data_IF_610962174527
#
_entry.id   IF_610962174527
#
_cell.length_a   1.000
_cell.length_b   1.000
_cell.length_c   1.000
_cell.angle_alpha   90.00
_cell.angle_beta   90.00
_cell.angle_gamma   90.00
#
_symmetry.space_group_name_H-M   'P 1'
#
loop_
_entity.id
_entity.type
_entity.pdbx_description
1 polymer ?
#
# COMPACT_ATOMS: atom_id res chain seq x y z
N UNK A 1 -7.52 16.38 -31.38
CA UNK A 1 -7.98 15.32 -30.66
C UNK A 1 -6.29 14.54 -30.72
N UNK A 2 -5.36 14.50 -30.28
CA UNK A 2 -4.36 13.93 -29.65
C UNK A 2 -4.38 12.76 -29.63
N UNK A 3 -4.18 11.62 -30.34
CA UNK A 3 -3.62 10.11 -30.10
C UNK A 3 -2.62 10.15 -29.29
N UNK A 4 -2.90 9.99 -27.70
CA UNK A 4 -2.06 9.65 -26.73
C UNK A 4 -0.76 8.46 -27.26
N UNK A 5 0.49 8.58 -27.32
CA UNK A 5 1.25 7.32 -27.97
C UNK A 5 1.25 6.52 -26.58
N UNK A 6 0.16 5.54 -26.91
CA UNK A 6 0.46 4.40 -25.59
C UNK A 6 1.21 3.72 -26.36
N UNK A 7 2.50 3.71 -25.35
CA UNK A 7 4.21 2.96 -25.35
C UNK A 7 3.45 1.55 -26.02
N UNK A 8 3.88 1.06 -26.85
CA UNK A 8 3.70 -0.19 -27.86
C UNK A 8 4.68 -0.97 -27.64
N UNK A 9 5.55 -0.40 -26.56
CA UNK A 9 7.32 -0.80 -26.38
C UNK A 9 7.88 -2.04 -25.34
N UNK A 10 6.69 -1.78 -24.68
CA UNK A 10 6.90 -2.75 -23.30
C UNK A 10 5.58 -4.03 -22.66
N UNK A 11 5.61 -4.72 -23.60
CA UNK A 11 4.67 -5.75 -23.18
C UNK A 11 4.97 -6.18 -21.39
N UNK A 12 6.00 -5.79 -20.99
CA UNK A 12 6.49 -6.61 -19.57
C UNK A 12 5.28 -5.65 -18.77
N UNK A 13 5.33 -4.54 -19.08
CA UNK A 13 4.58 -3.49 -18.39
C UNK A 13 3.27 -3.41 -18.96
N UNK A 14 2.54 -3.76 -19.75
CA UNK A 14 1.00 -3.72 -20.05
C UNK A 14 0.57 -5.24 -19.90
N UNK A 15 1.15 -6.04 -19.39
CA UNK A 15 0.88 -7.67 -18.69
C UNK A 15 0.48 -7.07 -17.37
N UNK A 16 1.57 -6.63 -16.32
CA UNK A 16 1.35 -6.23 -15.17
C UNK A 16 0.17 -5.14 -15.32
N UNK A 17 -0.05 -4.58 -15.57
CA UNK A 17 -1.29 -3.67 -15.73
C UNK A 17 -2.48 -3.64 -16.02
N UNK A 18 -2.48 -4.77 -16.94
CA UNK A 18 -3.85 -5.57 -17.59
C UNK A 18 -3.73 -7.07 -16.27
N UNK A 19 -2.70 -7.15 -15.74
CA UNK A 19 -3.15 -8.39 -14.69
C UNK A 19 -3.65 -7.42 -13.45
N UNK A 20 -2.83 -6.49 -13.23
CA UNK A 20 -3.31 -5.77 -12.01
C UNK A 20 -5.15 -5.43 -12.18
N UNK A 21 -5.51 -5.17 -13.26
CA UNK A 21 -7.26 -4.81 -13.54
C UNK A 21 -7.74 -6.36 -13.07
N UNK A 22 -7.14 -7.67 -14.26
CA UNK A 22 -7.54 -8.73 -13.82
C UNK A 22 -7.41 -8.89 -12.70
N UNK A 23 -7.03 -8.84 -11.33
CA UNK A 23 -6.59 -9.38 -10.07
C UNK A 23 -7.66 -8.29 -9.67
N UNK A 24 -8.07 -6.94 -9.63
CA UNK A 24 -9.24 -6.51 -8.70
C UNK A 24 -10.61 -6.59 -9.35
N UNK A 25 -10.67 -6.85 -10.45
CA UNK A 25 -12.04 -7.88 -11.02
C UNK A 25 -12.65 -9.08 -10.62
N UNK A 26 -11.41 -10.32 -10.60
CA UNK A 26 -11.64 -11.71 -10.11
C UNK A 26 -11.52 -12.23 -9.56
N UNK A 27 -10.32 -11.46 -8.59
CA UNK A 27 -8.91 -12.35 -7.59
C UNK A 27 -8.18 -13.09 -8.53
N UNK A 28 -7.16 -13.55 -7.01
CA UNK A 28 -6.50 -14.37 -7.56
C UNK A 28 -6.65 -16.01 -8.16
N UNK A 29 -7.92 -16.30 -7.65
CA UNK A 29 -8.89 -17.60 -8.37
C UNK A 29 -9.34 -17.41 -9.66
N UNK A 30 -9.64 -16.24 -10.36
CA UNK A 30 -10.10 -16.07 -11.36
C UNK A 30 -8.80 -15.77 -12.45
N UNK A 31 -7.35 -15.38 -11.80
CA UNK A 31 -6.21 -14.89 -12.78
C UNK A 31 -5.55 -15.80 -13.34
N UNK A 32 -5.20 -15.80 -14.44
CA UNK A 32 -4.59 -16.49 -15.55
C UNK A 32 -3.82 -15.61 -16.18
N UNK A 33 -2.52 -16.17 -16.79
CA UNK A 33 -1.68 -15.52 -17.67
C UNK A 33 -2.29 -15.35 -18.92
N UNK A 34 -3.20 -16.64 -19.50
CA UNK A 34 -4.21 -16.41 -20.77
C UNK A 34 -4.94 -15.80 -20.79
N UNK A 35 -5.60 -14.72 -19.79
CA UNK A 35 -6.43 -13.94 -19.87
C UNK A 35 -5.83 -12.62 -19.77
N UNK A 36 -4.56 -12.35 -19.23
CA UNK A 36 -4.05 -10.95 -19.31
C UNK A 36 -3.07 -11.43 -20.90
N UNK A 37 -2.87 -12.38 -21.40
CA UNK A 37 -2.51 -12.63 -22.80
C UNK A 37 -3.65 -11.63 -23.61
N UNK A 38 -4.52 -12.09 -23.80
CA UNK A 38 -6.26 -11.92 -24.42
C UNK A 38 -6.26 -10.17 -23.82
N UNK A 39 -6.43 -9.49 -22.60
CA UNK A 39 -6.52 -8.52 -22.45
C UNK A 39 -5.63 -7.08 -23.54
N UNK A 40 -4.07 -7.94 -23.47
CA UNK A 40 -3.27 -7.03 -23.99
C UNK A 40 -3.38 -7.23 -25.29
N UNK A 41 -4.26 -8.21 -26.01
CA UNK A 41 -4.43 -8.34 -27.68
C UNK A 41 -3.39 -9.12 -28.09
N UNK A 42 -2.27 -9.76 -27.43
CA UNK A 42 -1.47 -10.78 -27.86
C UNK A 42 -1.42 -12.08 -28.08
N UNK A 43 -0.57 -12.96 -28.21
CA UNK A 43 -0.86 -14.50 -28.19
C UNK A 43 -0.56 -15.27 -27.05
N UNK A 44 -1.33 -16.63 -26.63
CA UNK A 44 -1.28 -16.85 -24.97
C UNK A 44 0.22 -17.27 -24.85
N UNK A 45 1.03 -17.01 -25.69
CA UNK A 45 2.43 -17.84 -25.44
C UNK A 45 3.19 -16.49 -24.94
N UNK A 46 2.71 -15.19 -25.35
CA UNK A 46 3.39 -13.60 -25.50
C UNK A 46 3.98 -13.82 -24.05
N UNK A 47 2.97 -13.90 -22.88
CA UNK A 47 3.79 -13.93 -21.29
C UNK A 47 4.79 -14.65 -21.11
N UNK A 48 4.74 -15.42 -21.54
CA UNK A 48 6.22 -16.87 -21.05
C UNK A 48 7.63 -16.45 -21.48
N UNK A 49 7.77 -15.16 -22.68
CA UNK A 49 8.62 -14.73 -22.73
C UNK A 49 9.21 -13.46 -21.63
N UNK A 50 8.47 -13.06 -20.89
CA UNK A 50 8.87 -12.39 -19.53
C UNK A 50 8.58 -12.75 -18.58
N UNK A 51 7.60 -13.87 -18.48
CA UNK A 51 7.09 -14.71 -16.77
C UNK A 51 7.17 -16.01 -17.37
N UNK A 52 8.65 -16.72 -16.51
CA UNK A 52 8.14 -18.05 -16.42
C UNK A 52 6.49 -18.96 -15.70
N UNK A 53 5.61 -18.40 -15.10
CA UNK A 53 5.08 -18.43 -14.57
C UNK A 53 4.02 -17.62 -14.10
N UNK A 54 2.40 -18.01 -13.59
CA UNK A 54 1.47 -16.79 -12.98
C UNK A 54 2.04 -16.42 -12.11
N UNK A 55 2.67 -16.89 -11.10
CA UNK A 55 3.41 -16.34 -10.09
C UNK A 55 3.95 -15.52 -9.91
N UNK A 56 5.44 -15.71 -10.72
CA UNK A 56 6.03 -14.32 -11.61
C UNK A 56 5.37 -12.89 -11.52
N UNK A 57 3.98 -13.22 -12.69
CA UNK A 57 3.68 -11.92 -12.64
C UNK A 57 2.73 -11.65 -11.91
N UNK A 58 2.63 -11.97 -10.84
CA UNK A 58 1.80 -11.76 -9.42
C UNK A 58 2.40 -11.05 -8.68
N UNK A 59 4.10 -11.78 -8.45
CA UNK A 59 5.39 -11.06 -7.59
C UNK A 59 5.51 -9.35 -8.15
N UNK A 60 5.26 -9.62 -9.75
CA UNK A 60 5.76 -7.93 -10.27
C UNK A 60 4.23 -7.15 -9.92
N UNK A 61 3.35 -7.97 -10.12
CA UNK A 61 2.31 -7.24 -10.03
C UNK A 61 2.19 -6.33 -8.44
N UNK A 62 2.15 -7.36 -7.56
CA UNK A 62 2.50 -6.92 -6.01
C UNK A 62 3.43 -5.58 -5.98
N UNK A 63 4.86 -5.85 -6.59
CA UNK A 63 5.65 -4.95 -6.57
C UNK A 63 5.40 -3.51 -6.88
N UNK A 64 4.52 -3.82 -8.30
CA UNK A 64 3.85 -1.97 -8.35
C UNK A 64 2.48 -1.29 -7.55
N UNK A 65 2.10 -2.75 -6.91
CA UNK A 65 1.09 -2.12 -5.93
C UNK A 65 1.75 -1.44 -4.75
N UNK A 66 2.60 -2.29 -4.22
CA UNK A 66 3.85 -1.41 -3.68
C UNK A 66 4.37 -0.51 -3.38
N UNK A 67 4.67 -0.36 -4.61
CA UNK A 67 4.98 1.53 -5.41
C UNK A 67 4.23 2.25 -5.14
N UNK A 68 2.76 1.88 -6.00
CA UNK A 68 1.71 2.99 -5.96
C UNK A 68 1.40 2.99 -4.69
N UNK A 69 1.24 1.96 -3.79
CA UNK A 69 0.77 2.41 -2.33
C UNK A 69 2.05 3.67 -1.98
N UNK A 70 3.48 3.33 -1.94
CA UNK A 70 4.46 4.32 -1.89
C UNK A 70 4.11 5.78 -2.10
N UNK A 71 3.96 5.88 -3.44
CA UNK A 71 3.64 7.15 -3.97
C UNK A 71 1.97 7.86 -3.56
N UNK A 72 1.47 6.95 -3.18
CA UNK A 72 -0.22 7.46 -2.20
C UNK A 72 0.37 8.09 -0.95
N UNK A 73 1.33 7.35 -0.20
CA UNK A 73 1.80 7.73 1.34
C UNK A 73 2.47 8.79 1.32
N UNK A 74 3.60 9.25 -0.25
CA UNK A 74 4.34 10.39 -0.31
C UNK A 74 3.88 11.95 -0.44
N UNK A 75 2.43 11.21 -1.49
CA UNK A 75 1.83 12.46 -1.94
C UNK A 75 1.20 12.97 -0.62
N UNK A 76 0.88 12.17 0.40
CA UNK A 76 0.17 12.92 1.52
C UNK A 76 1.09 13.75 2.73
N UNK A 77 2.50 13.27 2.48
CA UNK A 77 3.29 13.68 2.96
C UNK A 77 3.92 15.90 2.26
N UNK A 78 3.91 15.01 0.93
CA UNK A 78 4.68 16.19 0.15
C UNK A 78 3.62 17.67 0.35
N UNK A 79 1.80 17.28 0.42
CA UNK A 79 1.71 17.98 0.66
C UNK A 79 1.61 18.91 1.76
N UNK A 80 2.28 18.73 2.99
CA UNK A 80 2.52 20.01 4.36
C UNK A 80 3.67 20.02 4.41
N UNK A 81 4.76 19.99 3.14
CA UNK A 81 6.85 20.00 3.70
C UNK A 81 7.09 20.45 4.74
N UNK A 82 6.22 21.18 6.09
CA UNK A 82 6.66 22.17 7.47
C UNK A 82 6.08 21.49 8.13
N UNK A 83 4.83 20.78 7.73
CA UNK A 83 4.05 20.72 8.95
C UNK A 83 3.66 19.03 9.23
N UNK A 84 4.48 18.69 10.21
CA UNK A 84 5.17 17.03 10.50
C UNK A 84 3.47 16.37 11.14
N UNK A 85 2.93 17.22 11.77
CA UNK A 85 1.49 16.78 12.69
C UNK A 85 0.39 16.80 11.48
N UNK A 86 0.31 17.58 9.95
CA UNK A 86 -0.46 17.41 8.80
C UNK A 86 0.10 16.54 8.18
N UNK A 87 1.48 16.27 8.07
CA UNK A 87 1.77 15.29 7.14
C UNK A 87 1.19 13.51 8.02
N UNK A 88 1.27 13.12 9.13
CA UNK A 88 0.55 12.21 9.79
C UNK A 88 -0.65 12.16 9.45
N UNK A 89 -1.22 13.20 9.31
CA UNK A 89 -3.08 13.21 9.21
C UNK A 89 -3.13 13.17 7.75
N UNK A 90 -2.60 13.11 6.89
CA UNK A 90 -2.47 13.02 5.55
C UNK A 90 -1.98 11.88 4.78
N UNK A 91 -1.46 11.39 5.29
CA UNK A 91 -0.50 10.42 4.96
C UNK A 91 -1.31 9.18 5.47
N UNK A 92 -1.77 9.42 6.70
CA UNK A 92 -2.84 8.13 7.44
C UNK A 92 -3.83 8.07 6.28
N UNK A 93 -4.65 9.35 5.74
CA UNK A 93 -5.87 9.43 5.14
C UNK A 93 -5.37 8.59 3.51
N UNK A 94 -4.42 8.82 2.99
CA UNK A 94 -3.82 8.51 2.26
C UNK A 94 -3.77 6.73 2.07
N UNK A 95 -3.05 6.58 2.85
CA UNK A 95 -3.35 4.71 3.59
C UNK A 95 -4.44 4.37 3.63
N UNK A 96 -5.01 4.89 4.74
CA UNK A 96 -6.62 3.82 4.51
C UNK A 96 -7.61 3.74 3.22
N UNK A 97 -7.14 5.39 2.20
CA UNK A 97 -8.15 5.50 1.38
C UNK A 97 -7.69 4.28 0.10
N UNK A 98 -6.57 4.20 0.09
CA UNK A 98 -5.78 3.50 -0.75
C UNK A 98 -6.00 1.91 -0.93
N UNK A 99 -6.36 1.17 0.73
CA UNK A 99 -6.44 0.47 0.69
C UNK A 99 -8.21 -0.11 0.78
N UNK A 100 -9.01 0.91 1.18
CA UNK A 100 -10.14 0.78 1.18
C UNK A 100 -10.69 0.40 -0.42
N UNK A 101 -10.09 1.43 -0.88
CA UNK A 101 -10.51 1.50 -2.83
C UNK A 101 -10.12 0.44 -3.55
N UNK A 102 -9.08 -0.31 -3.02
CA UNK A 102 -8.35 -1.60 -3.56
C UNK A 102 -8.59 -3.07 -2.67
N UNK A 103 -9.52 -3.45 -2.26
CA UNK A 103 -9.88 -4.53 -1.28
C UNK A 103 -8.82 -5.33 -1.77
N UNK A 104 -8.64 -6.05 -3.06
CA UNK A 104 -7.68 -7.41 -3.42
C UNK A 104 -6.09 -6.99 -3.13
N UNK A 105 -5.54 -5.61 -3.23
CA UNK A 105 -4.28 -4.93 -2.95
C UNK A 105 -4.29 -5.13 -1.37
N UNK A 106 -5.10 -4.85 -0.54
CA UNK A 106 -5.10 -5.17 1.06
C UNK A 106 -4.61 -7.14 1.33
N UNK A 107 -5.60 -7.87 0.49
CA UNK A 107 -5.27 -9.33 0.64
C UNK A 107 -3.65 -9.52 -0.24
N UNK A 108 -3.46 -9.28 -1.58
CA UNK A 108 -1.63 -9.48 -1.77
C UNK A 108 -0.67 -8.98 -1.08
N UNK A 109 -1.01 -7.83 -0.16
CA UNK A 109 0.03 -7.29 0.61
C UNK A 109 0.33 -7.62 1.93
N UNK A 110 -0.84 -8.63 2.66
CA UNK A 110 -0.83 -8.09 4.13
C UNK A 110 -1.39 -9.60 4.60
N UNK A 111 -2.21 -10.32 3.38
CA UNK A 111 -2.94 -11.81 4.05
C UNK A 111 -2.76 -12.70 3.25
N UNK A 112 -2.04 -12.50 2.46
CA UNK A 112 -1.70 -13.96 1.63
C UNK A 112 -1.04 -14.47 2.32
N UNK A 113 -1.15 -15.65 2.89
CA UNK A 113 -0.80 -16.68 3.82
C UNK A 113 0.18 -17.26 2.66
N UNK A 114 1.93 -17.51 2.32
CA UNK A 114 2.38 -18.75 2.58
C UNK A 114 3.34 -18.16 1.11
N UNK A 115 2.65 -17.51 0.07
CA UNK A 115 4.32 -17.54 -0.96
C UNK A 115 4.24 -16.49 -1.50
N UNK A 116 4.09 -14.71 -0.79
CA UNK A 116 4.81 -13.41 -1.23
C UNK A 116 5.53 -13.19 0.06
N UNK A 117 6.83 -12.81 -0.12
CA UNK A 117 7.49 -12.67 1.01
C UNK A 117 7.11 -10.72 1.58
N UNK A 118 6.17 -10.73 2.23
CA UNK A 118 5.92 -9.60 3.03
C UNK A 118 5.77 -10.00 4.17
N UNK A 119 6.13 -10.97 4.98
CA UNK A 119 6.04 -11.61 6.26
C UNK A 119 6.59 -10.19 7.18
N UNK A 120 5.53 -9.72 7.76
CA UNK A 120 5.87 -8.91 9.09
C UNK A 120 6.55 -9.57 10.04
N UNK A 121 8.16 -10.17 9.91
CA UNK A 121 8.48 -10.87 11.17
C UNK A 121 9.32 -9.87 12.48
N UNK A 122 7.98 -9.45 12.80
CA UNK A 122 7.94 -8.40 14.19
C UNK A 122 9.16 -9.46 15.43
N UNK A 123 9.96 -9.72 14.93
CA UNK A 123 11.02 -9.61 16.09
C UNK A 123 10.82 -9.19 17.50
N UNK A 124 10.75 -9.75 18.45
CA UNK A 124 10.17 -8.55 19.81
C UNK A 124 11.33 -9.01 20.41
N UNK A 125 12.96 -8.34 19.57
CA UNK A 125 14.32 -8.20 20.27
C UNK A 125 14.73 -6.67 20.24
N UNK A 126 15.11 -6.17 21.60
CA UNK A 126 15.37 -5.07 21.47
C UNK A 126 15.99 -4.16 20.05
N UNK A 127 15.46 -3.26 19.78
CA UNK A 127 15.88 -2.59 18.90
C UNK A 127 15.63 -2.99 17.00
N UNK A 128 15.10 -3.83 16.60
CA UNK A 128 14.94 -3.99 15.06
C UNK A 128 13.06 -5.01 14.73
N UNK A 129 12.53 -4.13 14.03
CA UNK A 129 11.63 -4.39 13.09
C UNK A 129 12.15 -4.96 12.47
N UNK A 130 12.00 -6.21 12.04
CA UNK A 130 13.01 -7.20 10.84
C UNK A 130 11.95 -7.90 9.87
N UNK A 131 10.89 -6.81 9.49
CA UNK A 131 10.26 -6.74 8.16
C UNK A 131 10.86 -6.15 7.03
N UNK A 132 11.08 -6.59 6.33
CA UNK A 132 11.82 -5.35 5.07
C UNK A 132 12.02 -4.26 5.53
N UNK A 133 13.40 -3.83 6.06
CA UNK A 133 13.63 -2.86 6.78
C UNK A 133 13.64 -1.24 5.29
N UNK A 134 13.31 -1.84 4.28
CA UNK A 134 13.59 -1.43 3.10
C UNK A 134 12.52 -0.99 1.74
N UNK A 135 11.52 -1.43 2.98
CA UNK A 135 10.11 -1.29 2.13
C UNK A 135 10.02 0.39 2.01
N UNK A 136 10.02 1.01 0.60
CA UNK A 136 9.63 2.29 0.32
C UNK A 136 8.46 3.04 1.31
N UNK A 137 8.04 2.24 1.14
CA UNK A 137 6.16 2.77 1.78
C UNK A 137 6.45 2.67 2.97
N UNK A 138 6.76 1.90 4.16
CA UNK A 138 7.72 1.84 5.80
C UNK A 138 7.75 2.89 6.19
N UNK A 139 9.17 3.23 5.13
CA UNK A 139 10.18 4.23 5.26
C UNK A 139 9.63 5.09 5.22
N UNK A 140 8.84 5.53 4.46
CA UNK A 140 8.21 7.06 4.50
C UNK A 140 7.53 7.16 5.83
N UNK A 141 6.54 6.15 6.29
CA UNK A 141 5.69 6.11 7.24
C UNK A 141 6.18 6.38 8.28
N UNK A 142 7.27 5.69 8.88
CA UNK A 142 8.16 6.10 9.95
C UNK A 142 8.79 6.69 9.56
N UNK A 143 9.62 7.61 8.75
CA UNK A 143 10.02 8.82 9.28
C UNK A 143 9.77 9.91 8.94
N UNK A 144 8.54 10.35 8.58
CA UNK A 144 6.93 11.00 8.06
C UNK A 144 6.51 10.92 10.58
N UNK A 145 6.46 9.48 11.01
CA UNK A 145 6.10 9.38 12.47
C UNK A 145 7.28 10.03 12.91
N UNK A 146 8.67 9.99 12.92
CA UNK A 146 9.91 10.34 13.99
C UNK A 146 10.03 12.10 13.32
N UNK A 147 9.64 12.53 12.35
CA UNK A 147 9.96 14.00 12.10
C UNK A 147 8.74 14.81 12.71
N UNK A 148 7.37 14.27 13.39
CA UNK A 148 6.48 15.03 14.07
C UNK A 148 7.28 14.53 15.75
N UNK A 149 7.44 12.93 15.84
CA UNK A 149 8.17 13.02 17.28
C UNK A 149 9.13 13.44 18.00
N UNK A 150 9.93 14.02 16.79
CA UNK A 150 11.00 15.50 17.01
C UNK A 150 10.61 16.32 17.40
N UNK A 151 9.45 17.06 16.79
CA UNK A 151 8.65 17.80 16.89
C UNK A 151 8.49 18.41 18.33
N UNK A 152 7.67 17.17 19.15
CA UNK A 152 7.18 17.20 20.11
C UNK A 152 7.87 16.98 21.10
N UNK A 153 9.15 16.66 20.95
CA UNK A 153 10.42 16.13 22.21
C UNK A 153 9.71 15.14 22.75
N UNK A 154 9.13 14.04 21.92
CA UNK A 154 9.18 12.40 22.18
C UNK A 154 10.41 12.17 22.82
N UNK A 155 10.46 11.06 24.07
CA UNK A 155 11.53 10.23 24.09
C UNK A 155 11.22 9.05 23.17
N UNK A 156 12.81 9.16 22.30
CA UNK A 156 13.67 8.63 21.40
C UNK A 156 13.38 6.65 21.98
N UNK A 157 13.27 6.64 22.93
CA UNK A 157 12.83 5.24 23.52
C UNK A 157 11.41 4.96 23.43
N UNK A 158 10.66 5.46 23.26
CA UNK A 158 9.11 5.62 22.69
C UNK A 158 8.54 5.40 21.17
N UNK A 159 9.58 6.16 20.69
CA UNK A 159 9.65 5.77 18.94
C UNK A 159 9.27 4.53 18.67
N UNK A 160 9.45 3.42 18.28
CA UNK A 160 9.37 2.43 18.23
C UNK A 160 7.38 2.24 18.58
N UNK A 161 7.44 1.97 19.61
CA UNK A 161 6.07 1.44 20.35
C UNK A 161 4.90 2.53 19.68
N UNK A 162 5.33 4.17 19.31
CA UNK A 162 4.43 5.40 18.77
C UNK A 162 4.11 4.34 17.53
N UNK A 163 5.33 4.65 16.78
CA UNK A 163 5.02 3.98 15.27
C UNK A 163 4.46 3.08 15.16
N UNK A 164 4.50 1.90 15.71
CA UNK A 164 3.22 0.73 15.75
C UNK A 164 2.04 0.99 16.35
N UNK A 165 1.79 2.50 17.37
CA UNK A 165 0.30 2.23 17.57
C UNK A 165 -0.50 3.14 16.33
N UNK A 166 0.30 4.18 15.62
CA UNK A 166 -0.25 4.78 14.66
C UNK A 166 -0.69 4.08 13.48
N UNK A 167 0.42 2.89 13.05
CA UNK A 167 0.30 2.11 11.78
C UNK A 167 -1.05 1.21 12.22
N UNK A 168 -0.89 0.52 13.65
CA UNK A 168 -2.07 -0.57 14.03
C UNK A 168 -3.33 0.13 13.95
N UNK A 169 -3.38 1.74 14.32
CA UNK A 169 -4.85 2.79 14.13
C UNK A 169 -5.27 2.69 12.31
N UNK A 170 -4.32 3.01 11.75
CA UNK A 170 -4.49 3.57 10.38
C UNK A 170 -4.45 1.72 9.82
N UNK A 171 -3.78 1.02 9.72
CA UNK A 171 -4.00 -0.54 8.93
C UNK A 171 -5.34 -1.04 9.81
N UNK A 172 -5.82 -0.75 10.79
CA UNK A 172 -7.38 -1.48 11.56
C UNK A 172 -8.47 -0.96 10.97
N UNK A 173 -8.44 0.47 10.45
CA UNK A 173 -9.22 0.95 9.96
C UNK A 173 -8.86 0.73 8.44
N UNK A 174 -8.48 0.86 7.88
CA UNK A 174 -8.49 0.12 6.59
C UNK A 174 -9.11 -1.45 6.68
N UNK A 175 -8.71 -2.43 7.41
CA UNK A 175 -9.40 -3.73 7.62
C UNK A 175 -11.19 -3.67 7.61
N UNK A 176 -11.20 -2.60 8.95
CA UNK A 176 -12.86 -2.75 9.11
C UNK A 176 -13.47 -1.60 8.51
N UNK A 177 -13.41 -0.44 8.14
CA UNK A 177 -14.26 0.77 6.88
C UNK A 177 -15.01 -0.48 6.19
N UNK A 178 -14.32 -0.93 4.82
CA UNK A 178 -14.53 -2.07 3.66
C UNK A 178 -15.75 -2.69 4.57
N UNK A 179 -15.73 -3.89 5.48
CA UNK A 179 -16.71 -4.55 6.48
C UNK A 179 -17.75 -3.41 6.48
N UNK A 180 -18.39 -2.29 6.63
CA UNK A 180 -19.46 -1.60 6.74
C UNK A 180 -19.39 -2.02 8.46
N UNK A 181 -18.39 -2.05 9.04
CA UNK A 181 -18.36 -2.40 10.67
C UNK A 181 -18.83 -0.94 11.11
N UNK A 182 -18.57 0.05 10.86
CA UNK A 182 -18.56 1.68 10.96
C UNK A 182 -18.97 2.51 10.00
N UNK A 183 -20.15 3.07 11.02
CA UNK A 183 -21.01 4.03 10.21
C UNK A 183 -20.46 5.07 10.81
N UNK A 184 -20.09 6.29 9.94
CA UNK A 184 -19.74 7.74 9.94
C UNK A 184 -20.39 8.54 8.71
N UNK A 185 -20.89 9.26 9.99
CA UNK A 185 -22.70 10.14 8.57
C UNK A 185 -21.21 11.56 8.53
N UNK A 186 -20.17 11.61 8.70
CA UNK A 186 -19.58 12.68 7.48
C UNK A 186 -18.56 11.99 7.09
N UNK A 187 -18.42 10.52 6.16
CA UNK A 187 -17.54 10.05 5.73
C UNK A 187 -16.67 9.10 5.97
N UNK A 188 -15.64 7.89 5.76
CA UNK A 188 -14.73 7.83 6.43
C UNK A 188 -13.37 8.12 6.82
N UNK A 189 -13.22 9.39 5.44
CA UNK A 189 -11.91 9.84 5.74
C UNK A 189 -11.50 10.98 6.82
N UNK A 190 -12.95 11.45 6.90
CA UNK A 190 -13.43 12.47 7.96
C UNK A 190 -12.89 11.52 9.63
N UNK A 191 -13.78 10.38 9.70
CA UNK A 191 -13.18 9.67 10.86
C UNK A 191 -12.10 9.29 10.86
N UNK A 192 -10.92 8.50 9.33
CA UNK A 192 -9.64 8.70 9.36
C UNK A 192 -9.18 9.55 10.38
N UNK A 193 -9.52 10.59 9.88
CA UNK A 193 -8.68 12.10 10.37
C UNK A 193 -8.56 12.91 11.76
N UNK A 194 -10.19 12.21 12.23
CA UNK A 194 -10.30 12.60 13.90
C UNK A 194 -9.28 11.86 14.83
N UNK A 195 -9.71 10.15 14.45
CA UNK A 195 -9.09 9.48 15.33
C UNK A 195 -7.43 9.72 15.22
N UNK A 196 -6.68 10.00 13.96
CA UNK A 196 -5.66 10.31 13.89
C UNK A 196 -5.38 11.14 14.66
N UNK A 197 -5.66 12.60 14.91
CA UNK A 197 -5.63 13.65 15.63
C UNK A 197 -5.89 13.36 17.10
N UNK A 198 -6.47 12.64 17.36
CA UNK A 198 -6.60 12.53 18.82
C UNK A 198 -5.34 11.53 19.51
N UNK A 199 -4.63 10.94 18.70
CA UNK A 199 -3.34 9.84 18.59
C UNK A 199 -2.08 10.67 18.60
N UNK A 200 -2.03 11.66 17.99
CA UNK A 200 -1.14 12.80 18.10
C UNK A 200 -1.14 13.93 18.66
N UNK A 201 -1.84 14.48 18.56
CA UNK A 201 -2.13 15.67 19.75
C UNK A 201 -1.99 15.60 21.26
N UNK A 202 -0.73 15.74 21.88
CA UNK A 202 -0.74 15.86 23.59
C UNK A 202 -0.27 17.42 23.54
#
# INVERSE_FOLDING_TARGET
MDKATYHHGDLKQELIHNGLLLLDKEGIAGFSLRKVASMCGVSHNAPYKHFKDKDELIRDIISEIWHQFYLALRKGVDLYPEEPALQIVEMGKQYVKFLVENPEYLKLMFLSDSTFPVRLEIKINEATISSNKNSPAFKVFRDTAENYFKEIQLDQGLYMQKTLTMWSLVHGLALLIPKSVIEYDKGYLDLVESLIRMNIVK
#
